data_IF_328390362864
#
_entry.id   IF_328390362864
#
_cell.length_a   1.000
_cell.length_b   1.000
_cell.length_c   1.000
_cell.angle_alpha   90.00
_cell.angle_beta   90.00
_cell.angle_gamma   90.00
#
_symmetry.space_group_name_H-M   'P 1'
#
loop_
_entity.id
_entity.type
_entity.pdbx_description
1 polymer ?
#
# COMPACT_ATOMS: atom_id res chain seq x y z
N UNK A 1 14.79 -13.40 2.42
CA UNK A 1 14.63 -12.12 2.15
C UNK A 1 13.40 -11.91 2.03
N UNK A 2 12.53 -12.95 1.42
CA UNK A 2 11.37 -12.60 1.07
C UNK A 2 10.25 -12.69 2.35
N UNK A 3 10.01 -13.11 3.30
CA UNK A 3 9.49 -13.48 4.01
C UNK A 3 9.70 -12.07 4.87
N UNK A 4 10.27 -11.42 5.12
CA UNK A 4 9.95 -9.90 6.06
C UNK A 4 9.22 -9.44 5.17
N UNK A 5 8.84 -9.31 4.59
CA UNK A 5 8.29 -8.21 3.11
C UNK A 5 7.09 -8.71 3.02
N UNK A 6 7.22 -10.04 3.07
CA UNK A 6 5.59 -10.77 3.21
C UNK A 6 4.45 -9.97 4.69
N UNK A 7 5.34 -10.10 5.71
CA UNK A 7 5.19 -9.38 6.87
C UNK A 7 5.19 -8.25 7.10
N UNK A 8 5.62 -7.49 6.38
CA UNK A 8 5.70 -6.24 6.11
C UNK A 8 4.08 -5.21 5.79
N UNK A 9 3.88 -6.55 4.26
CA UNK A 9 2.70 -6.17 3.37
C UNK A 9 1.24 -6.45 4.67
N UNK A 10 1.70 -7.47 5.63
CA UNK A 10 0.59 -7.45 6.36
C UNK A 10 0.16 -6.68 7.32
N UNK A 11 1.02 -5.88 8.14
CA UNK A 11 1.23 -5.16 9.14
C UNK A 11 0.54 -3.56 8.04
N UNK A 12 1.34 -3.43 6.93
CA UNK A 12 0.17 -2.22 5.82
C UNK A 12 -1.02 -2.70 5.99
N UNK A 13 -1.91 -3.86 5.54
CA UNK A 13 -3.03 -4.53 5.58
C UNK A 13 -3.94 -4.33 6.81
N UNK A 14 -3.46 -4.73 8.07
CA UNK A 14 -3.61 -4.18 9.28
C UNK A 14 -3.87 -3.06 9.62
N UNK A 15 -2.80 -2.04 9.34
CA UNK A 15 -3.60 -0.69 9.98
C UNK A 15 -4.20 -0.20 8.73
N UNK A 16 -4.34 -0.51 7.33
CA UNK A 16 -5.50 -0.21 6.74
C UNK A 16 -6.61 -0.78 7.30
N UNK A 17 -6.83 -1.97 7.45
CA UNK A 17 -7.82 -2.42 8.01
C UNK A 17 -8.52 -2.08 9.45
N UNK A 18 -7.52 -0.87 9.83
CA UNK A 18 -8.39 -0.35 11.39
C UNK A 18 -8.64 1.20 11.05
N UNK A 19 -8.71 1.36 9.49
CA UNK A 19 -9.26 2.68 9.10
C UNK A 19 -10.64 1.78 8.01
N UNK A 20 -10.61 1.35 7.43
CA UNK A 20 -11.69 0.51 6.71
C UNK A 20 -12.84 -0.51 7.81
N UNK A 21 -13.60 -0.23 7.51
CA UNK A 21 -14.74 0.92 6.51
C UNK A 21 -14.52 1.93 7.61
N UNK A 22 -14.52 3.18 6.45
CA UNK A 22 -14.56 4.51 6.90
C UNK A 22 -15.97 4.41 7.14
N UNK A 23 -15.87 5.23 8.54
CA UNK A 23 -17.07 6.15 9.22
C UNK A 23 -17.49 7.50 9.20
N UNK A 24 -18.30 7.56 7.70
CA UNK A 24 -18.54 9.19 7.75
C UNK A 24 -19.58 10.07 8.96
N UNK A 25 -19.48 9.17 9.65
CA UNK A 25 -20.09 9.96 11.03
C UNK A 25 -19.13 10.03 12.28
N UNK A 26 -17.79 9.59 12.01
CA UNK A 26 -17.05 10.03 13.08
C UNK A 26 -16.39 11.80 12.94
N UNK A 27 -15.56 12.08 13.56
CA UNK A 27 -15.01 13.97 13.86
C UNK A 27 -14.46 14.21 12.37
N UNK A 28 -14.18 14.94 12.30
CA UNK A 28 -13.35 15.57 11.35
C UNK A 28 -12.06 15.54 11.48
N UNK A 29 -11.51 15.67 13.33
CA UNK A 29 -10.46 15.31 13.27
C UNK A 29 -9.61 14.24 13.12
N UNK A 30 -10.57 13.13 13.28
CA UNK A 30 -10.47 11.50 13.52
C UNK A 30 -10.59 11.27 11.81
N UNK A 31 -11.15 11.82 11.16
CA UNK A 31 -11.14 11.30 9.40
C UNK A 31 -9.91 12.23 8.45
N UNK A 32 -9.21 13.50 9.35
CA UNK A 32 -8.02 13.50 9.09
C UNK A 32 -6.55 13.07 9.54
N UNK A 33 -6.88 12.70 10.73
CA UNK A 33 -5.75 11.45 11.12
C UNK A 33 -5.94 10.41 10.63
N UNK A 34 -7.01 9.49 10.36
CA UNK A 34 -7.29 8.51 9.55
C UNK A 34 -6.58 8.73 7.87
N UNK A 35 -6.98 10.18 7.25
CA UNK A 35 -6.34 10.60 6.18
C UNK A 35 -4.90 10.51 5.97
N UNK A 36 -4.26 11.33 7.13
CA UNK A 36 -2.84 11.45 7.28
C UNK A 36 -2.19 10.16 7.43
N UNK A 37 -2.65 9.03 7.80
CA UNK A 37 -2.42 7.91 8.20
C UNK A 37 -2.27 6.69 6.63
N UNK A 38 -3.04 6.93 6.21
CA UNK A 38 -3.54 6.34 4.79
C UNK A 38 -2.16 6.70 3.83
N UNK A 39 -2.33 8.32 4.06
CA UNK A 39 -1.56 9.24 2.90
C UNK A 39 -0.16 8.46 2.82
N UNK A 40 0.77 8.16 4.50
CA UNK A 40 1.87 7.53 4.89
C UNK A 40 2.08 6.29 4.47
N UNK A 41 0.97 5.50 4.55
CA UNK A 41 1.16 4.10 4.22
C UNK A 41 1.26 3.51 2.61
N UNK A 42 0.62 4.65 2.21
CA UNK A 42 0.77 4.96 0.51
C UNK A 42 2.61 5.24 0.43
N UNK A 43 3.12 6.60 0.94
CA UNK A 43 4.33 6.84 1.34
C UNK A 43 5.16 5.28 1.40
N UNK A 44 4.91 4.91 2.09
CA UNK A 44 5.65 3.63 2.29
C UNK A 44 5.96 2.46 1.13
N UNK A 45 4.79 2.09 1.30
CA UNK A 45 4.28 1.26 0.08
C UNK A 45 4.69 1.72 -1.61
N UNK A 46 5.16 2.98 -1.73
CA UNK A 46 6.07 3.37 -3.00
C UNK A 46 7.20 3.37 -2.70
N UNK A 47 7.67 3.60 -1.61
CA UNK A 47 9.13 3.41 -1.39
C UNK A 47 9.55 2.00 -1.74
N UNK A 48 8.90 1.06 -1.14
CA UNK A 48 9.03 -0.39 -1.22
C UNK A 48 8.87 -0.76 -1.90
N UNK A 49 7.59 0.04 -2.80
CA UNK A 49 7.96 -0.69 -4.66
C UNK A 49 9.10 -0.08 -5.48
N UNK A 50 9.10 0.47 -5.30
CA UNK A 50 10.66 1.14 -6.27
C UNK A 50 11.97 0.43 -5.49
N UNK A 51 12.04 0.37 -4.09
CA UNK A 51 12.72 -0.65 -3.58
C UNK A 51 13.21 -2.60 -3.86
N UNK A 52 11.68 -2.46 -3.92
CA UNK A 52 11.56 -3.58 -4.95
C UNK A 52 11.88 -3.80 -6.50
N UNK A 53 11.34 -3.18 -6.96
CA UNK A 53 11.46 -3.09 -8.63
C UNK A 53 12.78 -2.58 -8.80
N UNK A 54 14.14 -2.67 -8.15
CA UNK A 54 15.43 -2.04 -8.09
C UNK A 54 15.94 -3.49 -7.71
N UNK A 55 15.94 -4.25 -6.46
CA UNK A 55 16.36 -5.55 -6.44
C UNK A 55 16.07 -6.41 -7.42
N UNK A 56 14.55 -6.23 -7.97
CA UNK A 56 14.10 -7.33 -9.06
C UNK A 56 15.11 -6.90 -10.02
N UNK A 57 15.38 -5.77 -10.93
CA UNK A 57 16.22 -5.80 -12.30
C UNK A 57 17.59 -5.95 -11.84
N UNK A 58 18.17 -5.51 -10.60
CA UNK A 58 19.86 -5.92 -10.22
C UNK A 58 19.81 -7.73 -10.11
N UNK A 59 18.42 -8.43 -9.81
CA UNK A 59 18.46 -9.81 -9.41
C UNK A 59 17.98 -10.66 -10.98
N UNK A 60 18.00 -9.90 -11.83
CA UNK A 60 17.59 -10.27 -12.84
C UNK A 60 18.63 -10.35 -13.76
N UNK A 61 19.37 -9.15 -13.90
CA UNK A 61 20.83 -8.94 -14.66
C UNK A 61 21.70 -10.32 -13.90
N UNK A 62 21.94 -10.39 -12.77
CA UNK A 62 22.49 -11.90 -12.23
C UNK A 62 21.94 -13.03 -12.92
N UNK A 63 20.75 -13.41 -12.73
CA UNK A 63 19.92 -14.81 -13.22
C UNK A 63 19.94 -14.89 -14.65
N UNK A 64 20.32 -13.94 -15.97
CA UNK A 64 20.70 -13.97 -17.12
C UNK A 64 21.72 -15.04 -17.62
N UNK A 65 22.30 -14.74 -16.34
CA UNK A 65 23.99 -15.89 -16.37
C UNK A 65 23.75 -17.14 -15.87
N UNK A 66 22.49 -17.58 -14.98
CA UNK A 66 22.57 -18.94 -14.48
C UNK A 66 21.07 -19.37 -15.23
N UNK A 67 21.16 -20.34 -16.02
CA UNK A 67 20.11 -21.34 -16.55
C UNK A 67 20.21 -22.65 -15.40
N UNK A 68 18.67 -22.51 -14.87
CA UNK A 68 18.55 -23.37 -13.73
C UNK A 68 17.05 -23.10 -12.99
N UNK A 69 16.38 -24.15 -12.51
CA UNK A 69 15.03 -24.31 -11.79
C UNK A 69 14.86 -23.64 -11.19
N UNK A 70 15.81 -22.89 -10.36
CA UNK A 70 15.82 -22.35 -8.88
C UNK A 70 15.77 -20.96 -9.33
N UNK A 71 15.90 -20.22 -10.54
CA UNK A 71 16.06 -18.76 -11.23
C UNK A 71 14.25 -18.73 -11.28
N UNK A 72 13.45 -19.42 -11.86
CA UNK A 72 12.05 -19.84 -11.72
C UNK A 72 11.09 -19.27 -10.69
N UNK A 73 11.62 -19.78 -9.78
CA UNK A 73 10.94 -20.21 -8.42
C UNK A 73 11.34 -18.58 -7.73
N UNK A 74 12.49 -18.38 -8.10
CA UNK A 74 12.99 -16.28 -7.45
C UNK A 74 12.24 -15.31 -8.12
N UNK A 75 11.93 -16.04 -9.25
CA UNK A 75 10.90 -14.78 -10.32
C UNK A 75 9.77 -14.93 -10.09
N UNK A 76 9.05 -16.03 -9.62
CA UNK A 76 7.76 -16.08 -8.93
C UNK A 76 6.94 -15.63 -7.60
N UNK A 77 8.19 -15.67 -6.91
CA UNK A 77 8.33 -14.94 -5.77
C UNK A 77 8.26 -13.96 -5.78
N UNK A 78 9.09 -12.95 -6.39
CA UNK A 78 8.86 -11.71 -6.48
C UNK A 78 8.34 -11.06 -7.50
N UNK A 79 7.53 -11.75 -8.35
CA UNK A 79 6.45 -11.19 -9.05
C UNK A 79 5.10 -11.44 -8.09
N UNK A 80 5.17 -12.01 -7.43
CA UNK A 80 3.55 -12.58 -6.58
C UNK A 80 3.82 -11.52 -5.01
N UNK A 81 5.12 -10.81 -4.77
CA UNK A 81 4.96 -9.50 -3.93
C UNK A 81 5.16 -7.97 -4.70
N UNK A 82 5.56 -8.23 -5.90
CA UNK A 82 5.36 -7.04 -6.61
C UNK A 82 3.75 -6.69 -7.42
N UNK A 83 2.68 -8.39 -6.94
CA UNK A 83 1.75 -7.53 -7.44
C UNK A 83 0.66 -7.36 -6.19
N UNK A 84 1.02 -7.86 -4.92
CA UNK A 84 0.35 -7.49 -3.85
C UNK A 84 0.62 -6.21 -3.46
N UNK A 85 1.69 -5.80 -3.52
CA UNK A 85 2.10 -4.30 -3.47
C UNK A 85 1.58 -3.78 -4.36
N UNK A 86 1.30 -3.63 -5.53
CA UNK A 86 0.20 -3.17 -6.68
C UNK A 86 -0.84 -2.92 -6.61
N UNK A 87 -1.30 -4.11 -5.78
CA UNK A 87 -3.08 -4.20 -5.22
C UNK A 87 -3.17 -3.62 -4.40
N UNK A 88 -2.36 -3.70 -3.18
CA UNK A 88 -2.80 -2.80 -1.99
C UNK A 88 -2.49 -1.20 -2.19
N UNK A 89 -1.68 -0.80 -2.85
CA UNK A 89 -1.48 0.25 -3.24
C UNK A 89 -2.48 1.04 -3.88
N UNK A 90 -3.12 0.38 -4.92
CA UNK A 90 -4.56 0.74 -5.42
C UNK A 90 -5.57 0.63 -4.17
N UNK A 91 -5.72 -0.11 -3.43
CA UNK A 91 -6.92 -0.11 -2.47
C UNK A 91 -6.59 1.44 -1.71
N UNK A 92 -5.60 1.62 -0.71
CA UNK A 92 -4.98 2.22 0.16
C UNK A 92 -5.63 3.82 -0.98
N UNK A 93 -5.09 3.73 -2.08
CA UNK A 93 -5.39 4.84 -3.29
C UNK A 93 -7.20 5.41 -3.37
N UNK A 94 -7.79 4.47 -3.35
CA UNK A 94 -8.99 4.26 -3.61
C UNK A 94 -9.54 4.81 -2.13
N UNK A 95 -9.03 4.35 -1.28
CA UNK A 95 -9.72 4.40 0.35
C UNK A 95 -8.97 5.96 1.11
N UNK A 96 -8.34 6.33 0.49
CA UNK A 96 -7.73 8.07 1.00
C UNK A 96 -8.73 9.00 -0.44
N UNK A 97 -9.37 8.30 -1.50
CA UNK A 97 -10.34 9.03 -2.29
C UNK A 97 -11.81 9.37 -1.59
N UNK A 98 -11.75 7.88 -0.83
CA UNK A 98 -13.14 7.91 -0.99
C UNK A 98 -13.80 8.43 0.77
N UNK A 99 -12.44 8.67 1.71
CA UNK A 99 -11.98 9.46 2.89
C UNK A 99 -11.64 10.92 2.85
N UNK A 100 -11.41 11.59 1.81
CA UNK A 100 -11.24 12.56 1.08
C UNK A 100 -12.93 13.22 0.89
N UNK A 101 -13.89 12.03 0.08
CA UNK A 101 -14.96 12.61 0.19
C UNK A 101 -15.83 12.56 1.06
N UNK A 102 -15.77 11.62 2.32
CA UNK A 102 -16.27 11.83 3.76
C UNK A 102 -16.12 13.56 4.54
N UNK A 103 -14.44 13.61 3.87
CA UNK A 103 -14.08 15.01 4.70
C UNK A 103 -14.85 16.29 3.92
N UNK A 104 -14.76 16.21 2.64
CA UNK A 104 -15.18 17.14 1.76
C UNK A 104 -16.81 17.44 2.56
N UNK A 105 -17.69 16.44 2.95
CA UNK A 105 -18.91 16.37 2.80
C UNK A 105 -18.99 16.84 4.28
N UNK A 106 -17.86 16.36 5.28
CA UNK A 106 -18.40 17.17 6.40
C UNK A 106 -18.27 18.44 6.78
N UNK A 107 -17.31 18.60 5.84
CA UNK A 107 -16.79 20.44 5.64
C UNK A 107 -17.49 21.38 5.27
N UNK A 108 -18.52 20.49 4.47
CA UNK A 108 -19.94 21.55 3.59
C UNK A 108 -20.84 21.91 4.62
N UNK A 109 -20.78 20.76 5.73
CA UNK A 109 -22.21 21.10 6.60
C UNK A 109 -21.72 22.09 7.51
N UNK A 110 -20.62 22.64 8.11
CA UNK A 110 -20.45 23.35 8.85
C UNK A 110 -20.54 24.98 8.43
N UNK A 111 -20.45 24.98 7.32
CA UNK A 111 -21.19 26.03 6.58
C UNK A 111 -22.23 26.91 6.74
N UNK A 112 -23.40 26.61 7.04
CA UNK A 112 -24.49 26.93 7.41
C UNK A 112 -25.36 27.56 8.97
N UNK A 113 -24.58 28.80 8.69
CA UNK A 113 -25.52 29.66 10.37
C UNK A 113 -25.57 31.13 9.07
#
# INVERSE_FOLDING_TARGET
MSHGLLLWLENIDRRRNEIIPIDPTQDTDTLQEHHKTLLIIRRELLDTQLKVASLQDMSLQLLVHSEGSDCLEAKEKVHVIGNRLKLLLKEVTRDIRELQKALDISSSQQVSY
#
